data_IF_134532955207
#
_entry.id   IF_134532955207
#
_cell.length_a   1.000
_cell.length_b   1.000
_cell.length_c   1.000
_cell.angle_alpha   90.00
_cell.angle_beta   90.00
_cell.angle_gamma   90.00
#
_symmetry.space_group_name_H-M   'P 1'
#
loop_
_entity.id
_entity.type
_entity.pdbx_description
1 polymer ?
#
# COMPACT_ATOMS: atom_id res chain seq x y z
N UNK A 1 -16.25 11.93 14.84
CA UNK A 1 -15.74 12.53 13.41
C UNK A 1 -14.38 12.28 13.25
N UNK A 2 -13.65 11.56 13.51
CA UNK A 2 -12.24 11.19 14.11
C UNK A 2 -11.68 10.85 12.81
N UNK A 3 -10.77 11.23 12.28
CA UNK A 3 -9.66 10.41 10.91
C UNK A 3 -10.22 9.90 9.82
N UNK A 4 -11.67 10.36 9.74
CA UNK A 4 -12.38 9.88 8.55
C UNK A 4 -12.22 10.93 7.45
N UNK A 5 -11.63 12.27 7.34
CA UNK A 5 -11.08 13.06 6.25
C UNK A 5 -9.68 12.65 5.78
N UNK A 6 -8.61 12.47 6.66
CA UNK A 6 -7.57 11.48 6.58
C UNK A 6 -7.32 10.68 5.81
N UNK A 7 -8.54 9.42 6.09
CA UNK A 7 -8.82 8.53 5.60
C UNK A 7 -8.79 8.47 3.70
N UNK A 8 -10.17 9.38 3.60
CA UNK A 8 -10.93 10.48 2.55
C UNK A 8 -9.63 10.77 1.41
N UNK A 9 -9.19 11.32 1.85
CA UNK A 9 -7.97 11.92 1.65
C UNK A 9 -6.65 11.49 1.24
N UNK A 10 -6.47 10.17 1.83
CA UNK A 10 -5.52 9.16 1.47
C UNK A 10 -5.64 8.66 0.23
N UNK A 11 -6.42 8.21 -0.20
CA UNK A 11 -6.93 8.02 -1.51
C UNK A 11 -6.38 8.42 -2.51
N UNK A 12 -6.67 9.86 -2.86
CA UNK A 12 -6.58 10.54 -3.87
C UNK A 12 -4.54 10.99 -4.10
N UNK A 13 -4.22 10.99 -2.70
CA UNK A 13 -3.06 11.41 -2.25
C UNK A 13 -1.91 10.31 -2.47
N UNK A 14 -2.43 9.15 -2.45
CA UNK A 14 -1.63 7.71 -3.09
C UNK A 14 -1.77 7.54 -4.24
N UNK A 15 -3.18 7.75 -5.22
CA UNK A 15 -2.97 7.78 -6.64
C UNK A 15 -2.22 9.31 -6.97
N UNK A 16 -1.74 10.34 -6.90
CA UNK A 16 -1.24 11.21 -6.97
C UNK A 16 0.25 11.05 -6.73
N UNK A 17 1.01 10.13 -5.79
CA UNK A 17 2.17 9.40 -5.49
C UNK A 17 2.64 8.41 -6.68
N UNK A 18 1.77 7.26 -7.24
CA UNK A 18 1.55 6.73 -7.79
C UNK A 18 2.16 6.73 -9.28
N UNK A 19 1.94 7.89 -9.64
CA UNK A 19 1.50 8.73 -10.96
C UNK A 19 2.53 9.81 -10.87
N UNK A 20 3.40 9.91 -9.80
CA UNK A 20 4.50 10.85 -9.53
C UNK A 20 5.66 9.58 -9.93
N UNK A 21 5.68 8.68 -9.60
CA UNK A 21 6.88 7.31 -9.31
C UNK A 21 6.58 6.96 -10.79
N UNK A 22 5.66 6.55 -11.56
CA UNK A 22 5.19 6.26 -12.90
C UNK A 22 6.09 7.21 -13.68
N UNK A 23 6.11 8.51 -13.72
CA UNK A 23 5.99 9.32 -14.05
C UNK A 23 7.78 9.66 -14.18
N UNK A 24 8.25 9.91 -12.96
CA UNK A 24 10.26 10.16 -12.53
C UNK A 24 10.92 8.94 -12.88
N UNK A 25 10.38 7.52 -13.17
CA UNK A 25 10.97 6.35 -12.74
C UNK A 25 10.75 5.99 -14.08
N UNK A 26 10.20 6.57 -15.46
CA UNK A 26 9.53 6.27 -16.13
C UNK A 26 9.32 4.79 -16.55
N UNK A 27 8.41 4.57 -15.87
CA UNK A 27 8.01 2.99 -15.98
C UNK A 27 7.90 2.36 -16.87
N UNK A 28 7.84 1.27 -17.87
CA UNK A 28 6.96 1.20 -18.66
C UNK A 28 5.34 -0.02 -17.97
N UNK A 29 4.49 -0.10 -18.90
CA UNK A 29 3.00 -0.48 -18.07
C UNK A 29 3.66 -2.12 -17.47
N UNK A 30 4.59 -2.88 -18.04
CA UNK A 30 5.08 -4.11 -17.57
C UNK A 30 5.69 -4.07 -16.31
N UNK A 31 6.31 -2.90 -16.32
CA UNK A 31 7.23 -2.85 -14.78
C UNK A 31 6.22 -1.94 -13.41
N UNK A 32 5.47 -1.22 -13.89
CA UNK A 32 4.36 -0.96 -12.72
C UNK A 32 3.77 -2.05 -11.67
N UNK A 33 3.41 -2.80 -11.76
CA UNK A 33 2.85 -3.78 -11.29
C UNK A 33 4.19 -4.58 -10.20
N UNK A 34 5.01 -4.67 -10.70
CA UNK A 34 6.27 -5.43 -10.07
C UNK A 34 6.85 -3.84 -9.01
N UNK A 35 7.08 -2.99 -9.44
CA UNK A 35 7.51 -1.78 -8.60
C UNK A 35 6.31 -1.86 -7.39
N UNK A 36 4.99 -1.27 -8.10
CA UNK A 36 4.15 -0.96 -6.85
C UNK A 36 4.13 -1.94 -5.63
N UNK A 37 4.30 -3.24 -5.56
CA UNK A 37 4.50 -4.98 -5.41
C UNK A 37 5.63 -4.56 -4.80
N UNK A 38 6.75 -4.27 -4.96
CA UNK A 38 8.08 -3.65 -4.05
C UNK A 38 8.03 -2.76 -3.12
N UNK A 39 7.16 -1.07 -3.59
CA UNK A 39 6.89 -0.67 -2.63
C UNK A 39 6.21 -0.72 -1.20
N UNK A 40 5.01 -1.43 -1.82
CA UNK A 40 4.06 -1.96 -0.75
C UNK A 40 4.72 -3.04 0.15
N UNK A 41 5.77 -3.78 -0.40
CA UNK A 41 6.53 -4.76 0.86
C UNK A 41 7.31 -3.89 1.59
N UNK A 42 7.94 -2.38 1.09
CA UNK A 42 8.80 -2.06 1.77
C UNK A 42 7.99 -1.04 2.82
N UNK A 43 7.15 -0.43 2.63
CA UNK A 43 6.14 0.51 3.10
C UNK A 43 5.74 -0.59 4.40
N UNK A 44 5.17 -1.93 3.73
CA UNK A 44 4.99 -2.83 5.08
C UNK A 44 6.01 -3.08 6.24
N UNK A 45 7.39 -3.73 5.92
CA UNK A 45 8.58 -3.71 6.75
C UNK A 45 8.68 -2.33 7.28
N UNK A 46 8.77 -1.53 6.77
CA UNK A 46 8.23 0.53 7.71
C UNK A 46 7.60 -0.04 8.46
N UNK A 47 6.41 -0.21 8.32
CA UNK A 47 5.09 -0.28 9.36
C UNK A 47 5.89 -1.47 10.59
N UNK A 48 6.17 -2.61 9.58
CA UNK A 48 6.77 -3.76 10.89
C UNK A 48 7.48 -3.48 11.74
N UNK A 49 8.48 -2.74 11.66
CA UNK A 49 9.88 -2.23 12.16
C UNK A 49 9.06 -1.16 13.22
N UNK A 50 8.67 0.10 12.97
CA UNK A 50 7.79 1.18 13.34
C UNK A 50 6.77 0.41 14.54
N UNK A 51 6.17 -0.45 14.29
CA UNK A 51 5.24 -1.21 15.38
C UNK A 51 5.86 -1.96 16.54
N UNK A 52 7.19 -2.73 15.85
CA UNK A 52 7.75 -3.12 16.96
C UNK A 52 9.03 -2.45 17.75
N UNK A 53 9.43 -1.51 17.45
CA UNK A 53 10.56 -0.46 18.13
C UNK A 53 10.16 0.95 18.27
N UNK A 54 8.63 1.23 17.83
CA UNK A 54 8.11 2.57 18.65
C UNK A 54 6.60 2.45 18.14
N UNK A 55 6.14 1.81 18.95
CA UNK A 55 4.34 1.25 19.42
C UNK A 55 3.74 2.64 19.59
N UNK A 56 4.49 3.63 20.69
CA UNK A 56 3.65 4.70 20.58
C UNK A 56 2.93 5.67 19.83
N UNK A 57 3.81 5.16 18.44
CA UNK A 57 3.23 6.43 16.88
C UNK A 57 2.46 5.60 16.30
N UNK A 58 1.60 4.28 16.83
CA UNK A 58 0.64 3.98 16.13
C UNK A 58 -0.47 3.98 17.52
N UNK A 59 -0.34 3.27 18.69
CA UNK A 59 -1.32 3.26 19.71
C UNK A 59 -0.79 3.52 21.12
N UNK A 60 -1.89 4.15 21.97
CA UNK A 60 -1.44 4.39 23.24
C UNK A 60 -1.16 3.13 24.11
N UNK A 61 -1.85 1.74 23.59
CA UNK A 61 -1.67 0.69 24.10
C UNK A 61 -1.52 -0.59 23.54
N UNK A 62 -1.09 -1.68 23.91
CA UNK A 62 0.13 -2.78 22.92
C UNK A 62 -1.41 -3.93 22.72
N UNK A 63 -2.37 -3.57 22.81
CA UNK A 63 -3.87 -4.39 22.30
C UNK A 63 -3.95 -3.64 21.22
N UNK A 64 -4.62 -2.24 20.92
CA UNK A 64 -4.68 -1.65 19.99
C UNK A 64 -3.13 -1.52 18.87
N UNK A 65 -2.11 -1.86 19.31
CA UNK A 65 -0.91 -1.53 18.38
C UNK A 65 -0.90 -3.33 17.56
N UNK A 66 -1.62 -3.89 18.29
CA UNK A 66 -1.54 -5.69 17.69
C UNK A 66 -2.79 -5.99 16.40
N UNK A 67 -4.19 -5.23 17.21
CA UNK A 67 -5.13 -5.15 16.39
C UNK A 67 -4.64 -4.65 14.85
N UNK A 68 -4.06 -2.77 15.01
CA UNK A 68 -3.77 -2.61 14.44
C UNK A 68 -2.80 -2.90 13.59
N UNK A 69 -1.85 -3.02 13.99
CA UNK A 69 -0.75 -4.74 13.12
C UNK A 69 -1.41 -5.64 12.25
N UNK A 70 -2.69 -6.28 12.67
CA UNK A 70 -3.08 -7.34 12.24
C UNK A 70 -4.19 -6.69 10.62
N UNK A 71 -4.66 -5.31 11.00
CA UNK A 71 -5.72 -4.72 10.12
C UNK A 71 -4.67 -4.13 9.38
N UNK A 72 -2.80 -3.37 9.71
CA UNK A 72 -2.62 -3.53 8.20
C UNK A 72 -1.93 -4.25 7.61
N UNK A 73 -1.16 -5.54 7.49
CA UNK A 73 -1.59 -6.79 7.73
C UNK A 73 -2.33 -7.35 6.57
N UNK A 74 -3.53 -7.11 6.85
CA UNK A 74 -4.63 -7.77 5.74
C UNK A 74 -4.68 -6.38 4.60
N UNK A 75 -4.81 -5.25 5.08
CA UNK A 75 -4.80 -3.89 4.03
C UNK A 75 -3.88 -4.54 2.79
N UNK A 76 -2.59 -4.31 3.35
CA UNK A 76 -1.28 -4.87 2.38
C UNK A 76 -1.59 -6.25 1.78
N UNK A 77 -2.30 -7.40 2.15
CA UNK A 77 -2.61 -8.42 1.88
C UNK A 77 -3.81 -7.96 0.09
N UNK A 78 -4.94 -7.50 0.83
CA UNK A 78 -5.96 -7.07 -0.10
C UNK A 78 -5.16 -6.29 -1.42
N UNK A 79 -4.65 -5.18 -0.96
CA UNK A 79 -3.85 -4.06 -1.86
C UNK A 79 -3.37 -4.82 -3.18
N UNK A 80 -2.22 -5.76 -2.26
CA UNK A 80 -1.71 -6.82 -2.93
C UNK A 80 -2.30 -7.65 -4.09
N UNK A 81 -3.40 -8.41 -3.36
CA UNK A 81 -4.31 -9.48 -4.04
C UNK A 81 -5.06 -8.66 -5.72
N UNK A 82 -5.62 -7.49 -4.84
CA UNK A 82 -6.62 -6.56 -6.28
C UNK A 82 -5.37 -5.70 -7.06
N UNK A 83 -4.16 -5.92 -6.75
CA UNK A 83 -2.96 -5.44 -7.74
C UNK A 83 -2.69 -6.24 -8.86
N UNK A 84 -2.34 -7.73 -8.21
CA UNK A 84 -2.37 -8.55 -9.18
C UNK A 84 -3.42 -9.13 -9.77
N UNK A 85 -4.82 -9.36 -9.32
CA UNK A 85 -5.89 -9.70 -10.20
C UNK A 85 -6.15 -7.99 -11.35
N UNK A 86 -5.86 -7.19 -11.11
CA UNK A 86 -6.17 -6.15 -12.13
C UNK A 86 -5.05 -6.36 -12.80
N UNK A 87 -3.65 -6.65 -12.75
CA UNK A 87 -2.97 -6.56 -13.85
C UNK A 87 -2.83 -7.89 -14.47
N UNK A 88 -3.53 -9.08 -14.32
CA UNK A 88 -3.96 -10.32 -15.13
C UNK A 88 -4.92 -10.31 -16.04
N UNK A 89 -5.90 -9.15 -15.50
CA UNK A 89 -7.09 -8.57 -16.51
C UNK A 89 -6.59 -7.66 -17.79
N UNK A 90 -5.35 -6.68 -17.58
CA UNK A 90 -4.83 -5.84 -18.73
C UNK A 90 -3.99 -6.78 -19.47
N UNK A 91 -2.92 -7.51 -18.99
CA UNK A 91 -1.99 -8.62 -19.58
C UNK A 91 -2.73 -9.38 -20.61
N UNK A 92 -4.17 -9.75 -20.27
CA UNK A 92 -4.85 -10.43 -21.49
C UNK A 92 -4.97 -9.68 -22.72
N UNK A 93 -5.60 -8.20 -22.16
CA UNK A 93 -5.92 -7.45 -23.78
C UNK A 93 -4.84 -7.05 -24.64
N UNK A 94 -3.71 -6.99 -24.17
CA UNK A 94 -2.35 -6.45 -25.05
C UNK A 94 -2.29 -7.87 -25.71
N UNK A 95 -2.73 -8.93 -26.11
CA UNK A 95 -2.44 -10.20 -26.66
C UNK A 95 -3.45 -10.62 -27.73
N UNK A 96 -4.46 -9.97 -27.92
CA UNK A 96 -5.60 -9.63 -29.26
C UNK A 96 -5.26 -8.56 -30.12
#
# INVERSE_FOLDING_TARGET
MRGDIGFLTSIPVALCCVWLICRLARLQGNQILAGCVVVMADAMLYDAIALRWFPFIYASSDQACRLASAWLLWGYGISAWGALLFANRFGTISRA
#
